data_IF_515471123306
#
_entry.id   IF_515471123306
#
_cell.length_a   1.000
_cell.length_b   1.000
_cell.length_c   1.000
_cell.angle_alpha   90.00
_cell.angle_beta   90.00
_cell.angle_gamma   90.00
#
_symmetry.space_group_name_H-M   'P 1'
#
loop_
_entity.id
_entity.type
_entity.pdbx_description
1 polymer ?
#
# COMPACT_ATOMS: atom_id res chain seq x y z
N UNK A 1 -24.40 6.93 -21.96
CA UNK A 1 -23.53 7.26 -21.00
C UNK A 1 -22.87 8.00 -20.42
N UNK A 2 -23.98 8.92 -19.64
CA UNK A 2 -23.50 10.14 -18.69
C UNK A 2 -22.26 10.11 -17.85
N UNK A 3 -20.82 10.14 -18.24
CA UNK A 3 -19.66 11.26 -17.39
C UNK A 3 -20.58 11.59 -16.42
N UNK A 4 -20.71 11.26 -15.29
CA UNK A 4 -20.98 11.89 -13.63
C UNK A 4 -19.88 12.14 -13.64
N UNK A 5 -19.06 14.02 -14.02
CA UNK A 5 -17.83 14.68 -13.90
C UNK A 5 -18.22 14.86 -12.19
N UNK A 6 -17.72 14.26 -11.34
CA UNK A 6 -17.49 14.13 -9.79
C UNK A 6 -16.85 15.01 -9.62
N UNK A 7 -17.58 16.58 -9.43
CA UNK A 7 -17.10 17.41 -8.84
C UNK A 7 -17.17 17.39 -7.10
N UNK A 8 -15.84 17.29 -7.08
CA UNK A 8 -15.11 17.06 -5.56
C UNK A 8 -15.72 17.69 -4.13
N UNK A 9 -16.76 18.53 -4.50
CA UNK A 9 -17.34 19.24 -3.07
C UNK A 9 -18.70 19.71 -3.26
N UNK A 10 -19.39 19.22 -3.81
CA UNK A 10 -20.46 19.00 -3.52
C UNK A 10 -21.52 18.15 -2.61
N UNK A 11 -21.62 18.56 -1.36
CA UNK A 11 -22.77 17.90 -0.33
C UNK A 11 -23.70 17.68 -0.61
N UNK A 12 -24.24 15.88 -0.32
CA UNK A 12 -25.56 15.57 -1.22
C UNK A 12 -25.70 15.11 -2.35
N UNK A 13 -24.44 15.22 -3.11
CA UNK A 13 -24.64 15.22 -4.51
C UNK A 13 -24.66 13.36 -4.54
N UNK A 14 -24.70 12.72 -3.72
CA UNK A 14 -25.05 11.47 -3.70
C UNK A 14 -26.91 11.18 -3.34
N UNK A 15 -27.30 11.50 -3.30
CA UNK A 15 -28.82 12.02 -2.24
C UNK A 15 -29.90 11.53 -3.31
N UNK A 16 -30.61 11.01 -3.17
CA UNK A 16 -31.83 9.99 -4.06
C UNK A 16 -30.97 9.13 -5.43
N UNK A 17 -29.67 9.36 -5.61
CA UNK A 17 -29.12 8.27 -6.37
C UNK A 17 -29.44 7.11 -6.13
N UNK A 18 -29.93 6.33 -7.85
CA UNK A 18 -30.79 4.92 -7.37
C UNK A 18 -29.36 3.97 -6.83
N UNK A 19 -30.01 2.89 -6.67
CA UNK A 19 -29.14 1.79 -5.64
C UNK A 19 -27.80 1.50 -6.58
N UNK A 20 -28.39 1.00 -7.76
CA UNK A 20 -26.73 0.43 -8.55
C UNK A 20 -26.20 1.58 -8.76
N UNK A 21 -26.39 3.14 -8.70
CA UNK A 21 -25.57 3.94 -9.23
C UNK A 21 -24.80 4.32 -8.09
N UNK A 22 -25.10 4.20 -6.81
CA UNK A 22 -24.30 4.40 -5.50
C UNK A 22 -23.61 3.22 -5.35
N UNK A 23 -23.82 2.29 -5.77
CA UNK A 23 -22.41 1.30 -5.50
C UNK A 23 -21.39 0.90 -7.16
N UNK A 24 -21.81 1.56 -8.27
CA UNK A 24 -20.71 1.94 -8.93
C UNK A 24 -19.74 3.20 -8.53
N UNK A 25 -20.45 4.18 -7.88
CA UNK A 25 -19.83 5.55 -7.75
C UNK A 25 -18.68 4.80 -6.27
N UNK A 26 -19.74 3.99 -5.41
CA UNK A 26 -18.30 3.73 -4.30
C UNK A 26 -17.51 3.29 -4.74
N UNK A 27 -16.99 1.98 -5.68
CA UNK A 27 -15.98 1.43 -6.48
C UNK A 27 -15.32 2.09 -6.97
N UNK A 28 -16.02 3.22 -7.82
CA UNK A 28 -15.18 3.96 -8.23
C UNK A 28 -13.95 4.96 -7.96
N UNK A 29 -14.77 5.83 -6.27
CA UNK A 29 -14.14 6.45 -5.49
C UNK A 29 -13.48 5.42 -4.53
N UNK A 30 -13.59 4.31 -4.52
CA UNK A 30 -12.48 3.47 -3.66
C UNK A 30 -11.22 3.29 -4.15
N UNK A 31 -11.57 2.90 -5.44
CA UNK A 31 -10.44 2.88 -6.56
C UNK A 31 -9.35 3.61 -6.69
N UNK A 32 -9.86 4.94 -6.65
CA UNK A 32 -9.21 6.40 -6.83
C UNK A 32 -8.64 6.22 -5.68
N UNK A 33 -8.98 6.48 -4.54
CA UNK A 33 -8.52 5.80 -3.35
C UNK A 33 -7.29 5.24 -3.06
N UNK A 34 -7.43 4.31 -3.55
CA UNK A 34 -6.20 2.97 -4.00
C UNK A 34 -5.53 3.63 -4.60
N UNK A 35 -5.84 3.98 -5.40
CA UNK A 35 -4.80 5.51 -6.59
C UNK A 35 -3.74 5.88 -5.98
N UNK A 36 -4.38 6.87 -5.59
CA UNK A 36 -4.04 7.97 -4.35
C UNK A 36 -3.03 7.61 -2.99
N UNK A 37 -3.75 6.34 -2.45
CA UNK A 37 -2.47 5.60 -1.63
C UNK A 37 -1.53 4.96 -2.04
N UNK A 38 -1.44 4.63 -3.15
CA UNK A 38 -0.07 3.84 -3.76
C UNK A 38 0.68 5.24 -3.90
N UNK A 39 0.55 5.81 -4.61
CA UNK A 39 0.91 7.33 -4.73
C UNK A 39 1.49 8.43 -3.64
N UNK A 40 0.96 8.17 -2.46
CA UNK A 40 1.35 8.81 -0.96
C UNK A 40 2.83 7.44 -0.79
N UNK A 41 2.30 6.53 -0.77
CA UNK A 41 3.58 5.58 -0.23
C UNK A 41 4.50 5.75 -0.81
N UNK A 42 4.42 6.22 -2.59
CA UNK A 42 5.83 6.23 -3.37
C UNK A 42 6.32 7.75 -2.84
N UNK A 43 6.20 8.70 -2.53
CA UNK A 43 6.25 9.69 -2.01
C UNK A 43 6.64 9.33 -0.75
N UNK A 44 6.29 8.88 -0.07
CA UNK A 44 6.72 8.63 1.32
C UNK A 44 8.18 8.20 1.77
N UNK A 45 8.04 6.64 0.35
CA UNK A 45 9.67 6.41 0.22
C UNK A 45 10.75 6.99 -0.61
N UNK A 46 10.28 7.89 -1.57
CA UNK A 46 11.12 8.94 -1.66
C UNK A 46 11.33 10.16 -0.24
N UNK A 47 10.74 10.31 -0.13
CA UNK A 47 11.25 11.09 0.97
C UNK A 47 12.26 10.60 2.03
N UNK A 48 11.88 9.52 2.46
CA UNK A 48 12.70 9.10 3.04
C UNK A 48 14.21 8.45 2.68
N UNK A 49 14.46 8.37 0.97
CA UNK A 49 15.30 8.14 0.43
C UNK A 49 16.16 9.66 0.43
N UNK A 50 15.71 10.69 0.18
CA UNK A 50 15.93 11.85 0.31
C UNK A 50 16.78 12.32 1.32
N UNK A 51 16.86 11.63 2.44
CA UNK A 51 16.63 12.30 3.71
C UNK A 51 16.04 13.93 3.88
N UNK A 52 15.14 13.68 3.34
CA UNK A 52 14.44 14.86 3.35
C UNK A 52 14.23 15.92 4.89
N UNK A 53 13.57 14.98 5.86
CA UNK A 53 13.87 14.96 7.17
C UNK A 53 14.80 16.03 7.97
N UNK A 54 16.14 15.42 7.84
CA UNK A 54 17.11 16.78 8.03
C UNK A 54 17.20 17.81 7.59
N UNK A 55 17.05 17.64 6.15
CA UNK A 55 16.93 18.94 5.10
C UNK A 55 15.53 20.21 6.35
N UNK A 56 14.48 19.28 6.48
CA UNK A 56 13.61 20.21 7.17
C UNK A 56 13.71 20.61 8.67
N UNK A 57 14.47 19.58 9.35
CA UNK A 57 14.82 19.79 11.10
C UNK A 57 14.40 19.31 11.55
N UNK A 58 13.67 17.86 10.63
CA UNK A 58 13.24 17.14 11.95
C UNK A 58 13.56 15.60 11.90
N UNK A 59 13.25 14.80 13.36
CA UNK A 59 14.68 13.79 13.72
C UNK A 59 14.72 12.08 12.67
N UNK A 60 13.19 12.95 12.05
CA UNK A 60 13.24 10.80 10.91
C UNK A 60 12.25 11.97 10.03
N UNK A 61 12.29 10.93 9.03
CA UNK A 61 10.97 10.77 8.55
C UNK A 61 9.50 10.76 8.90
N UNK A 62 9.27 9.74 9.86
CA UNK A 62 8.14 9.76 10.32
C UNK A 62 7.69 11.20 11.06
N UNK A 63 8.39 11.34 11.67
CA UNK A 63 7.77 13.01 12.17
C UNK A 63 7.57 14.24 11.20
N UNK A 64 8.81 14.25 10.23
CA UNK A 64 7.98 15.30 8.93
C UNK A 64 6.98 14.53 8.82
N UNK A 65 6.84 13.56 8.12
CA UNK A 65 5.17 12.76 7.72
C UNK A 65 4.19 13.25 8.73
N UNK A 66 4.21 13.36 9.80
CA UNK A 66 3.23 13.66 10.42
C UNK A 66 3.22 15.16 10.70
N UNK A 67 4.18 16.07 10.41
CA UNK A 67 3.78 17.11 10.81
C UNK A 67 3.50 18.04 9.70
N UNK A 68 3.77 17.43 7.75
CA UNK A 68 3.12 17.97 6.56
C UNK A 68 1.48 16.89 6.36
N UNK A 69 1.52 16.17 6.95
CA UNK A 69 0.30 15.05 6.48
C UNK A 69 -0.88 15.43 7.75
N UNK A 70 -0.23 15.75 8.99
CA UNK A 70 -1.30 15.90 10.38
C UNK A 70 -2.04 14.59 10.78
N UNK A 71 -1.45 13.27 10.28
CA UNK A 71 -1.16 12.50 10.91
C UNK A 71 -0.65 11.73 12.29
N UNK A 72 -1.12 11.05 13.09
CA UNK A 72 -1.15 10.81 14.10
C UNK A 72 0.50 9.86 13.75
N UNK A 73 1.50 10.26 14.94
CA UNK A 73 2.73 9.48 14.74
C UNK A 73 2.54 8.09 14.65
N UNK A 74 2.02 7.12 14.64
CA UNK A 74 1.40 5.75 14.81
C UNK A 74 1.30 5.16 12.71
N UNK A 75 0.36 6.40 12.37
CA UNK A 75 -0.09 6.30 11.15
C UNK A 75 1.34 6.67 10.47
N UNK A 76 1.54 7.68 10.46
CA UNK A 76 2.95 7.93 9.87
C UNK A 76 3.90 6.94 9.89
N UNK A 77 4.33 6.33 11.24
CA UNK A 77 5.24 4.90 10.88
C UNK A 77 4.90 3.69 10.16
N UNK A 78 3.45 3.37 10.41
CA UNK A 78 2.41 3.15 9.49
C UNK A 78 2.68 3.10 7.99
N UNK A 79 2.68 4.14 7.71
CA UNK A 79 3.08 4.92 5.86
C UNK A 79 4.56 4.25 5.41
N UNK A 80 5.83 4.66 6.76
CA UNK A 80 6.69 4.54 6.07
C UNK A 80 7.05 3.14 6.36
N UNK A 81 6.66 2.23 6.97
CA UNK A 81 7.15 0.72 7.04
C UNK A 81 6.10 0.20 5.56
N UNK A 82 5.33 0.48 5.50
CA UNK A 82 5.04 -0.14 4.14
C UNK A 82 5.76 0.48 2.87
N UNK A 83 6.15 1.72 2.70
CA UNK A 83 6.87 1.91 1.98
C UNK A 83 7.89 1.67 1.56
N UNK A 84 8.85 1.32 2.72
CA UNK A 84 10.01 0.48 2.95
C UNK A 84 9.60 -0.67 2.46
N UNK A 85 8.44 -1.71 2.33
CA UNK A 85 8.18 -3.04 1.21
C UNK A 85 8.15 -2.85 0.14
N UNK A 86 7.53 -1.98 -0.32
CA UNK A 86 7.18 -2.00 -1.74
C UNK A 86 7.78 -0.49 -2.49
N UNK A 87 8.79 0.09 -2.27
CA UNK A 87 9.25 0.99 -2.51
C UNK A 87 11.33 0.41 -3.20
N UNK A 88 11.03 0.74 -4.22
CA UNK A 88 12.60 0.15 -4.44
C UNK A 88 13.92 0.90 -3.72
N UNK A 89 14.86 0.67 -3.17
CA UNK A 89 16.16 1.28 -2.71
C UNK A 89 17.33 1.39 -3.54
N UNK A 90 17.78 2.63 -3.03
CA UNK A 90 18.93 3.34 -3.99
C UNK A 90 19.81 3.24 -3.06
N UNK A 91 20.95 2.35 -3.32
CA UNK A 91 22.27 2.21 -2.74
C UNK A 91 22.95 3.32 -2.84
N UNK A 92 24.32 3.39 -1.97
CA UNK A 92 24.97 5.24 -2.44
C UNK A 92 26.01 5.36 -3.72
N UNK A 93 26.04 4.00 -4.16
CA UNK A 93 26.52 3.72 -5.66
C UNK A 93 25.37 4.14 -7.01
N UNK A 94 24.51 4.42 -6.53
CA UNK A 94 23.09 4.19 -7.38
C UNK A 94 22.59 3.01 -8.05
N UNK A 95 23.22 2.19 -7.74
CA UNK A 95 22.16 1.07 -7.98
C UNK A 95 20.69 0.86 -7.58
N UNK A 96 20.04 0.64 -8.13
CA UNK A 96 18.35 0.54 -7.66
C UNK A 96 18.15 -1.37 -7.04
N UNK A 97 17.77 -1.29 -6.28
CA UNK A 97 17.51 -2.13 -5.93
C UNK A 97 15.88 -2.81 -5.84
N UNK A 98 15.67 -3.89 -6.45
CA UNK A 98 13.84 -4.50 -6.40
C UNK A 98 13.05 -4.01 -4.99
N UNK A 99 12.15 -3.84 -4.68
CA UNK A 99 11.22 -3.67 -3.60
C UNK A 99 11.38 -5.03 -2.69
N UNK A 100 11.31 -5.03 -1.25
CA UNK A 100 11.46 -6.61 -0.72
C UNK A 100 9.83 -7.15 -1.67
N UNK A 101 8.82 -6.77 -1.96
CA UNK A 101 7.73 -6.98 -1.92
C UNK A 101 7.14 -6.46 -3.46
N UNK A 102 7.56 -7.30 -4.48
CA UNK A 102 7.37 -6.57 -5.95
C UNK A 102 6.35 -7.22 -6.51
N UNK A 103 5.76 -8.14 -6.48
CA UNK A 103 4.24 -8.46 -6.49
C UNK A 103 3.60 -7.38 -5.94
N UNK A 104 3.51 -7.71 -4.90
CA UNK A 104 2.71 -6.74 -3.49
C UNK A 104 2.77 -5.03 -3.78
N UNK A 105 3.79 -4.65 -4.76
CA UNK A 105 3.87 -3.57 -5.61
C UNK A 105 2.77 -3.34 -6.30
N UNK A 106 3.39 -4.51 -7.41
CA UNK A 106 2.48 -4.23 -8.49
C UNK A 106 1.07 -4.12 -8.30
N UNK A 107 0.31 -5.05 -6.91
CA UNK A 107 -1.03 -4.93 -6.99
C UNK A 107 -1.17 -3.74 -6.21
N UNK A 108 -0.62 -2.79 -5.35
CA UNK A 108 -0.62 -1.33 -4.91
C UNK A 108 -0.69 -0.39 -5.88
N UNK A 109 0.35 -0.79 -6.92
CA UNK A 109 0.31 0.74 -8.54
C UNK A 109 -1.28 0.47 -9.28
N UNK A 110 -1.69 -1.23 -9.07
CA UNK A 110 -2.93 -1.30 -10.17
C UNK A 110 -3.84 -0.80 -9.24
N UNK A 111 -3.55 -0.03 -8.29
CA UNK A 111 -4.84 -0.12 -7.09
C UNK A 111 -6.07 -0.46 -6.76
N UNK A 112 -5.73 -2.16 -6.78
CA UNK A 112 -6.35 -3.15 -6.93
C UNK A 112 -5.87 -3.40 -4.95
N UNK A 113 -5.38 -3.66 -4.45
CA UNK A 113 -5.03 -3.65 -2.78
C UNK A 113 -4.60 -1.94 -2.39
N UNK A 114 -4.78 -1.94 -0.83
CA UNK A 114 -4.68 -1.00 -0.10
C UNK A 114 -3.39 -1.29 0.95
N UNK A 115 -3.05 -0.76 1.87
CA UNK A 115 -1.95 -0.70 2.75
C UNK A 115 -2.27 -1.52 3.83
N UNK A 116 -3.87 -2.36 4.41
CA UNK A 116 -3.40 -3.05 5.07
C UNK A 116 -3.30 -4.57 4.53
N UNK A 117 -3.54 -4.83 3.10
CA UNK A 117 -3.23 -6.36 2.20
C UNK A 117 -1.47 -5.86 2.22
N UNK A 118 -0.95 -4.47 2.13
CA UNK A 118 0.51 -4.73 2.33
C UNK A 118 1.09 -5.05 3.66
N UNK A 119 0.44 -5.22 4.61
CA UNK A 119 0.85 -5.09 5.75
C UNK A 119 0.75 -6.69 6.29
N UNK A 120 -0.46 -7.34 5.72
CA UNK A 120 -0.91 -8.52 5.87
C UNK A 120 0.36 -9.30 4.91
N UNK A 121 0.69 -9.01 4.04
CA UNK A 121 1.48 -10.08 3.24
C UNK A 121 3.01 -9.73 3.93
N UNK A 122 3.39 -8.52 4.46
CA UNK A 122 4.67 -8.04 4.55
C UNK A 122 4.77 -9.24 6.07
N UNK A 123 3.57 -9.18 6.94
CA UNK A 123 3.76 -10.10 8.08
C UNK A 123 3.43 -11.71 7.95
N UNK A 124 3.06 -11.77 7.32
CA UNK A 124 3.28 -13.29 6.53
C UNK A 124 4.69 -13.86 5.88
N UNK A 125 4.92 -12.58 5.32
CA UNK A 125 6.44 -13.41 4.39
C UNK A 125 7.91 -13.12 5.57
N UNK A 126 7.45 -12.39 7.02
CA UNK A 126 8.16 -12.15 7.99
C UNK A 126 8.41 -13.99 8.76
N UNK A 127 6.93 -14.46 8.73
CA UNK A 127 7.22 -15.76 9.34
C UNK A 127 7.77 -16.94 8.56
N UNK A 128 8.25 -16.91 7.56
CA UNK A 128 8.75 -17.20 6.81
C UNK A 128 10.34 -17.61 7.02
N UNK A 129 10.61 -18.95 7.46
CA UNK A 129 11.48 -19.48 8.04
C UNK A 129 12.83 -19.08 7.13
N UNK A 130 13.72 -18.92 7.70
CA UNK A 130 15.52 -17.71 6.71
C UNK A 130 15.81 -18.96 5.79
N UNK A 131 15.65 -20.63 6.34
CA UNK A 131 16.38 -21.45 5.11
C UNK A 131 15.30 -21.31 3.84
N UNK A 132 14.21 -20.75 4.16
CA UNK A 132 13.54 -21.51 2.72
C UNK A 132 14.00 -20.83 1.75
N UNK A 133 14.31 -21.69 0.61
CA UNK A 133 14.78 -21.23 -0.49
C UNK A 133 14.04 -19.85 -1.29
N UNK A 134 15.40 -18.76 -1.63
CA UNK A 134 14.77 -17.19 -1.93
C UNK A 134 13.51 -17.30 -3.23
N UNK A 135 13.27 -18.33 -4.19
CA UNK A 135 12.72 -18.37 -5.27
C UNK A 135 11.13 -18.95 -4.90
N UNK A 136 11.51 -20.23 -3.67
CA UNK A 136 10.20 -20.13 -2.87
C UNK A 136 9.23 -19.20 -1.85
N UNK A 137 9.87 -18.09 -1.88
CA UNK A 137 9.82 -17.09 -1.18
C UNK A 137 9.00 -15.75 -1.74
N UNK A 138 9.81 -15.51 -2.91
CA UNK A 138 9.28 -14.98 -4.00
C UNK A 138 8.12 -16.16 -4.85
N UNK A 139 7.78 -16.91 -4.92
CA UNK A 139 7.04 -17.65 -5.08
C UNK A 139 5.52 -17.20 -4.20
N UNK A 140 5.70 -17.66 -3.02
CA UNK A 140 5.03 -17.11 -1.41
C UNK A 140 4.23 -15.96 -1.91
N UNK A 141 5.34 -14.64 -1.94
CA UNK A 141 5.13 -13.23 -2.15
C UNK A 141 3.97 -13.06 -3.08
N UNK A 142 4.33 -14.00 -4.59
CA UNK A 142 3.52 -13.61 -5.61
C UNK A 142 2.02 -14.36 -5.19
N UNK A 143 1.75 -15.62 -5.07
CA UNK A 143 0.66 -15.92 -4.91
C UNK A 143 -0.24 -15.39 -3.71
N UNK A 144 0.32 -14.86 -2.48
CA UNK A 144 -0.27 -13.69 -1.81
C UNK A 144 -1.01 -12.63 -2.63
N UNK A 145 0.10 -11.95 -3.24
CA UNK A 145 -0.24 -10.67 -3.71
C UNK A 145 -1.23 -11.35 -5.53
N UNK A 146 -1.61 -12.24 -5.68
CA UNK A 146 -2.44 -12.31 -6.36
C UNK A 146 -3.68 -13.07 -5.47
N UNK A 147 -4.05 -13.59 -4.52
CA UNK A 147 -5.43 -13.88 -3.72
C UNK A 147 -5.30 -12.63 -3.11
N UNK A 148 -5.01 -11.14 -2.84
CA UNK A 148 -5.21 -10.28 -2.15
C UNK A 148 -5.86 -9.05 -3.08
N UNK A 149 -5.92 -9.61 -4.36
CA UNK A 149 -6.45 -9.07 -5.79
C UNK A 149 -7.99 -8.99 -5.22
N UNK A 150 -8.70 -9.95 -4.39
CA UNK A 150 -10.19 -10.49 -4.42
C UNK A 150 -10.26 -10.68 -3.52
N UNK A 151 -9.76 -10.77 -2.14
CA UNK A 151 -9.85 -11.23 -1.19
C UNK A 151 -9.52 -9.97 0.09
N UNK A 152 -10.22 -9.60 0.73
CA UNK A 152 -10.18 -8.65 2.20
C UNK A 152 -9.35 -8.87 3.00
N UNK A 153 -8.38 -7.78 3.55
CA UNK A 153 -7.04 -8.15 4.49
C UNK A 153 -7.62 -9.46 5.77
N UNK A 154 -8.82 -9.67 5.61
CA UNK A 154 -9.20 -11.04 7.14
C UNK A 154 -8.88 -11.75 6.11
N UNK A 155 -9.68 -11.96 5.26
CA UNK A 155 -9.20 -13.57 4.15
C UNK A 155 -8.24 -13.72 3.92
N UNK A 156 -7.38 -12.93 3.14
CA UNK A 156 -5.91 -12.85 2.69
C UNK A 156 -5.19 -13.19 4.19
N UNK A 157 -5.13 -13.10 5.46
CA UNK A 157 -4.18 -13.40 6.67
C UNK A 157 -4.65 -15.06 6.88
N UNK A 158 -5.91 -15.32 6.42
CA UNK A 158 -6.65 -16.35 7.20
C UNK A 158 -5.95 -17.64 5.82
N UNK A 159 -5.69 -16.54 4.66
CA UNK A 159 -5.08 -17.86 3.27
C UNK A 159 -3.57 -17.96 3.84
N UNK A 160 -2.56 -16.93 4.28
CA UNK A 160 -2.06 -16.41 4.77
C UNK A 160 -1.02 -17.56 6.01
N UNK A 161 -1.76 -17.66 7.05
CA UNK A 161 -1.60 -19.02 8.08
C UNK A 161 -1.94 -20.01 7.33
N UNK A 162 -3.00 -20.30 6.89
CA UNK A 162 -3.27 -21.90 5.30
C UNK A 162 -1.81 -22.27 5.38
N UNK A 163 -0.98 -21.12 4.34
CA UNK A 163 -0.18 -21.44 3.54
C UNK A 163 1.19 -21.80 4.31
N UNK A 164 1.45 -20.86 5.59
CA UNK A 164 2.35 -21.05 6.57
C UNK A 164 2.57 -22.40 7.04
N UNK A 165 1.30 -23.44 7.42
CA UNK A 165 0.98 -24.26 8.18
C UNK A 165 1.71 -25.71 6.89
N UNK A 166 1.50 -25.50 6.15
CA UNK A 166 2.04 -26.76 5.00
C UNK A 166 3.22 -26.91 4.78
#
# INVERSE_FOLDING_TARGET
VSELEIHHNDPGRFWASPGPALADALVAVTTRIRADYAALVELVGELDRTDMHRLAGYGSTAQLLAALTRVSPKQAKRLLAQAEQVCPTVTPTRHVSPPPLPATRVALVDAVIDGEHVEVIAHAMREIPAWVDPEAREGFERALADEARTADPAQLRACADRMLTV
#
